data_IF_507314002710
#
_entry.id   IF_507314002710
#
_cell.length_a   1.000
_cell.length_b   1.000
_cell.length_c   1.000
_cell.angle_alpha   90.00
_cell.angle_beta   90.00
_cell.angle_gamma   90.00
#
_symmetry.space_group_name_H-M   'P 1'
#
loop_
_entity.id
_entity.type
_entity.pdbx_description
1 polymer ?
#
# COMPACT_ATOMS: atom_id res chain seq x y z
N UNK A 1 -18.86 -8.37 -12.54
CA UNK A 1 -18.34 -7.83 -11.45
C UNK A 1 -19.52 -7.69 -10.67
N UNK A 2 -19.40 -7.92 -9.18
CA UNK A 2 -20.85 -7.86 -8.34
C UNK A 2 -20.92 -6.36 -8.10
N UNK A 3 -22.18 -5.62 -8.48
CA UNK A 3 -22.23 -4.38 -8.28
C UNK A 3 -21.85 -3.69 -6.60
N UNK A 4 -21.56 -2.33 -6.64
CA UNK A 4 -20.73 -2.34 -5.37
C UNK A 4 -22.06 -1.85 -4.54
N UNK A 5 -22.01 -2.28 -3.35
CA UNK A 5 -23.15 -2.26 -1.97
C UNK A 5 -21.97 -0.64 -1.60
N UNK A 6 -23.55 0.34 -0.80
CA UNK A 6 -23.16 1.78 -0.40
C UNK A 6 -21.70 1.45 0.25
N UNK A 7 -21.66 0.77 1.44
CA UNK A 7 -20.50 0.88 1.86
C UNK A 7 -18.88 0.79 1.51
N UNK A 8 -19.04 -0.14 -0.08
CA UNK A 8 -18.09 -0.46 0.02
C UNK A 8 -17.58 0.65 -1.66
N UNK A 9 -18.46 1.30 -2.17
CA UNK A 9 -18.57 2.75 -2.95
C UNK A 9 -17.70 3.27 -1.98
N UNK A 10 -18.28 3.92 -0.82
CA UNK A 10 -17.54 4.82 -0.26
C UNK A 10 -16.74 4.80 0.50
N UNK A 11 -16.08 3.40 1.02
CA UNK A 11 -14.77 2.81 1.07
C UNK A 11 -14.11 3.39 0.04
N UNK A 12 -14.10 3.02 -1.03
CA UNK A 12 -13.10 2.78 -2.60
C UNK A 12 -12.93 3.90 -3.03
N UNK A 13 -13.91 5.21 -2.61
CA UNK A 13 -13.81 6.33 -2.91
C UNK A 13 -12.79 7.20 -1.82
N UNK A 14 -12.77 6.93 -0.48
CA UNK A 14 -12.41 6.98 0.58
C UNK A 14 -10.80 6.69 0.23
N UNK A 15 -10.50 5.63 0.00
CA UNK A 15 -9.19 4.65 -0.48
C UNK A 15 -8.59 5.43 -1.60
N UNK A 16 -9.10 5.59 -2.67
CA UNK A 16 -8.80 6.63 -3.49
C UNK A 16 -8.14 8.40 -3.38
N UNK A 17 -8.98 8.52 -2.34
CA UNK A 17 -8.39 9.81 -2.06
C UNK A 17 -7.42 9.65 -0.88
N UNK A 18 -7.63 8.98 -0.13
CA UNK A 18 -6.57 9.30 1.37
C UNK A 18 -5.17 8.72 1.13
N UNK A 19 -5.39 7.20 -0.23
CA UNK A 19 -3.85 6.29 -0.15
C UNK A 19 -3.24 7.24 -1.41
N UNK A 20 -3.23 7.96 -1.91
CA UNK A 20 -2.41 9.00 -2.50
C UNK A 20 -1.91 10.03 -1.78
N UNK A 21 -2.64 10.33 -0.96
CA UNK A 21 -2.63 11.72 0.22
C UNK A 21 -1.61 10.93 1.25
N UNK A 22 -1.53 9.35 1.57
CA UNK A 22 -0.57 9.12 2.49
C UNK A 22 1.24 8.98 1.66
N UNK A 23 0.91 8.42 0.14
CA UNK A 23 2.06 8.39 -0.24
C UNK A 23 2.93 10.03 -0.50
N UNK A 24 2.30 10.88 -0.50
CA UNK A 24 2.80 12.48 -1.14
C UNK A 24 3.41 12.85 0.65
N UNK A 25 2.44 12.52 1.91
CA UNK A 25 2.63 12.84 3.34
C UNK A 25 3.98 12.44 4.07
N UNK A 26 4.35 11.04 3.17
CA UNK A 26 5.76 10.04 3.32
C UNK A 26 6.70 11.04 2.84
N UNK A 27 5.93 11.06 1.23
CA UNK A 27 7.59 11.20 0.10
C UNK A 27 7.94 12.97 0.35
N UNK A 28 6.96 14.25 1.07
CA UNK A 28 7.02 15.02 1.60
C UNK A 28 8.05 15.16 2.92
N UNK A 29 7.95 14.34 3.61
CA UNK A 29 8.81 14.08 5.09
C UNK A 29 7.59 14.27 6.03
N UNK A 30 6.72 15.00 5.56
CA UNK A 30 5.41 15.73 6.98
C UNK A 30 4.93 14.23 8.07
N UNK A 31 5.39 13.61 7.77
CA UNK A 31 5.42 12.33 8.86
C UNK A 31 6.72 12.05 9.92
N UNK A 32 7.51 13.02 9.02
CA UNK A 32 9.37 12.84 9.89
C UNK A 32 8.89 13.31 11.17
N UNK A 33 8.06 14.10 11.75
CA UNK A 33 8.18 14.16 13.32
C UNK A 33 7.11 12.66 14.20
N UNK A 34 7.18 11.46 13.68
CA UNK A 34 7.01 10.28 14.34
C UNK A 34 8.27 9.40 14.50
N UNK A 35 8.72 8.95 15.81
CA UNK A 35 9.73 8.51 15.81
C UNK A 35 10.34 7.14 15.06
N UNK A 36 9.16 6.37 14.97
CA UNK A 36 9.39 5.40 14.32
C UNK A 36 9.17 5.59 12.95
N UNK A 37 8.68 5.90 12.41
CA UNK A 37 8.40 6.46 10.54
C UNK A 37 9.94 6.82 10.32
N UNK A 38 10.30 8.12 11.00
CA UNK A 38 11.98 8.42 10.79
C UNK A 38 12.72 6.93 10.61
N UNK A 39 12.89 6.40 12.19
CA UNK A 39 13.72 5.45 12.18
C UNK A 39 13.69 3.90 10.48
N UNK A 40 12.49 3.61 10.02
CA UNK A 40 11.83 2.97 9.27
C UNK A 40 12.70 3.53 8.10
N UNK A 41 12.05 4.75 7.49
CA UNK A 41 13.03 5.62 6.79
C UNK A 41 14.50 5.27 6.33
N UNK A 42 15.04 5.58 7.60
CA UNK A 42 16.56 5.62 7.62
C UNK A 42 17.42 4.27 7.86
N UNK A 43 16.65 3.29 8.43
CA UNK A 43 17.23 1.80 8.26
C UNK A 43 16.69 1.04 7.87
N UNK A 44 15.34 0.98 6.78
CA UNK A 44 14.85 0.47 6.53
C UNK A 44 14.15 0.89 5.32
N UNK A 45 14.66 1.71 4.26
CA UNK A 45 13.80 2.21 3.57
C UNK A 45 13.27 1.48 2.37
N UNK A 46 13.90 0.05 2.34
CA UNK A 46 12.84 -1.04 1.26
C UNK A 46 11.73 -1.00 2.04
N UNK A 47 11.79 -1.41 2.79
CA UNK A 47 10.48 -1.41 4.08
C UNK A 47 9.24 -0.53 3.33
N UNK A 48 9.90 0.68 3.69
CA UNK A 48 8.95 2.34 3.60
C UNK A 48 8.48 2.50 1.84
N UNK A 49 9.49 1.71 1.14
CA UNK A 49 9.49 2.07 -0.47
C UNK A 49 8.02 0.93 -0.93
N UNK A 50 8.27 -0.13 0.04
CA UNK A 50 7.16 -1.25 -0.88
C UNK A 50 5.79 -1.22 0.05
N UNK A 51 6.17 -0.67 0.95
CA UNK A 51 4.80 0.18 1.81
C UNK A 51 3.83 0.85 0.73
N UNK A 52 4.77 1.85 0.42
CA UNK A 52 4.21 2.98 -0.66
C UNK A 52 3.63 2.21 -1.48
N UNK A 53 4.16 1.08 -2.54
CA UNK A 53 3.68 0.87 -3.58
C UNK A 53 2.48 -0.44 -3.42
N UNK A 54 2.42 -0.64 -1.93
CA UNK A 54 1.21 -1.43 -1.78
C UNK A 54 0.02 -0.30 -2.05
N UNK A 55 0.52 0.81 -0.97
CA UNK A 55 -0.25 1.40 -0.69
C UNK A 55 -1.34 2.27 -2.23
N UNK A 56 -0.13 2.08 -3.13
CA UNK A 56 -0.39 3.16 -4.69
C UNK A 56 -1.23 1.49 -5.32
N UNK A 57 -0.90 0.15 -5.00
CA UNK A 57 -1.86 -0.44 -5.76
C UNK A 57 -3.48 -0.64 -5.54
N UNK A 58 -3.47 -0.20 -3.93
CA UNK A 58 -4.74 -0.38 -3.68
C UNK A 58 -5.80 0.76 -3.86
N UNK A 59 -4.89 1.76 -3.97
CA UNK A 59 -5.65 3.24 -4.41
C UNK A 59 -5.98 2.89 -6.18
N UNK A 60 -5.13 2.42 -6.98
CA UNK A 60 -5.15 1.84 -8.46
C UNK A 60 -6.49 0.96 -8.30
N UNK A 61 -6.15 -0.44 -7.44
CA UNK A 61 -7.28 -1.14 -7.57
C UNK A 61 -8.99 -0.63 -7.44
N UNK A 62 -9.00 0.08 -6.14
CA UNK A 62 -10.23 1.34 -5.97
C UNK A 62 -10.43 1.81 -6.89
N UNK A 63 -9.92 2.68 -7.60
CA UNK A 63 -9.89 3.21 -9.05
C UNK A 63 -10.80 2.69 -10.02
N UNK A 64 -10.01 1.20 -10.22
CA UNK A 64 -11.02 0.60 -11.24
C UNK A 64 -12.31 0.02 -10.81
N UNK A 65 -12.32 -0.23 -9.55
CA UNK A 65 -13.69 -0.67 -9.44
C UNK A 65 -14.72 0.41 -9.36
N UNK A 66 -14.65 1.70 -9.11
CA UNK A 66 -15.18 2.80 -9.16
C UNK A 66 -15.15 3.12 -10.59
N UNK A 67 -14.28 3.20 -11.45
CA UNK A 67 -14.31 3.44 -13.05
C UNK A 67 -15.57 2.30 -13.90
N UNK A 68 -15.08 0.86 -13.16
CA UNK A 68 -16.20 0.19 -13.31
C UNK A 68 -17.97 0.13 -13.58
N UNK A 69 -17.88 0.83 -11.95
CA UNK A 69 -19.45 1.28 -11.27
C UNK A 69 -19.94 2.17 -12.56
N UNK A 70 -19.54 3.34 -12.67
CA UNK A 70 -19.48 4.54 -13.50
C UNK A 70 -19.65 3.96 -14.71
N UNK A 71 -19.13 2.86 -15.46
CA UNK A 71 -18.98 2.73 -16.75
C UNK A 71 -18.28 3.26 -17.47
N UNK A 72 -17.14 3.79 -16.88
CA UNK A 72 -15.69 4.88 -17.31
C UNK A 72 -14.97 3.67 -18.10
N UNK A 73 -15.19 2.24 -17.62
CA UNK A 73 -14.26 0.98 -18.50
C UNK A 73 -15.36 -0.07 -18.42
N UNK A 74 -14.84 -0.43 -19.78
CA UNK A 74 -15.45 -2.43 -19.89
C UNK A 74 -15.24 -2.92 -19.20
N UNK A 75 -15.66 -4.09 -19.02
CA UNK A 75 -16.08 -5.02 -18.03
C UNK A 75 -14.18 -6.08 -18.75
N UNK A 76 -14.34 -6.23 -19.84
CA UNK A 76 -13.18 -7.17 -20.39
C UNK A 76 -11.70 -6.10 -19.46
N UNK A 77 -11.46 -5.37 -19.35
CA UNK A 77 -10.82 -3.96 -18.99
C UNK A 77 -10.59 -4.07 -17.36
N UNK A 78 -11.42 -4.05 -16.89
CA UNK A 78 -11.69 -4.66 -15.55
C UNK A 78 -11.17 -6.28 -14.68
N UNK A 79 -11.27 -6.64 -15.65
CA UNK A 79 -11.08 -8.14 -15.40
C UNK A 79 -9.95 -8.31 -15.74
N UNK A 80 -9.65 -7.32 -16.82
CA UNK A 80 -7.77 -7.73 -17.14
C UNK A 80 -7.08 -6.97 -16.20
N UNK A 81 -7.35 -5.75 -15.19
CA UNK A 81 -6.58 -5.41 -14.39
C UNK A 81 -6.99 -5.83 -13.11
N UNK A 82 -7.41 -6.75 -12.73
CA UNK A 82 -7.61 -7.85 -11.45
C UNK A 82 -6.22 -8.67 -11.24
N UNK A 83 -6.41 -9.37 -12.36
CA UNK A 83 -4.32 -10.37 -12.45
C UNK A 83 -3.35 -9.31 -12.53
N UNK A 84 -3.23 -8.02 -13.26
CA UNK A 84 -2.42 -7.19 -13.52
C UNK A 84 -1.78 -6.16 -12.07
N UNK A 85 -3.42 -6.11 -11.18
CA UNK A 85 -2.66 -5.37 -9.77
C UNK A 85 -2.67 -6.45 -8.88
N UNK A 86 -3.45 -7.78 -8.87
CA UNK A 86 -3.09 -8.26 -7.99
C UNK A 86 -1.78 -9.39 -7.73
N UNK A 87 -1.29 -9.60 -8.65
CA UNK A 87 0.13 -10.16 -8.72
C UNK A 87 0.89 -9.41 -8.11
N UNK A 88 1.25 -8.33 -8.51
CA UNK A 88 2.11 -7.26 -8.19
C UNK A 88 1.52 -6.68 -6.62
N UNK A 89 0.28 -6.74 -6.17
CA UNK A 89 0.06 -6.90 -4.88
C UNK A 89 1.01 -7.63 -4.10
N UNK A 90 0.47 -9.21 -4.22
CA UNK A 90 0.79 -10.17 -3.63
C UNK A 90 2.30 -10.90 -3.32
N UNK A 91 2.84 -10.53 -4.65
CA UNK A 91 4.18 -10.53 -5.01
C UNK A 91 5.00 -9.12 -3.56
N UNK A 92 4.37 -7.78 -3.81
CA UNK A 92 4.52 -6.89 -2.85
C UNK A 92 4.60 -7.19 -1.38
N UNK A 93 3.45 -7.89 -1.33
CA UNK A 93 2.52 -8.36 0.74
C UNK A 93 3.68 -9.33 0.96
N UNK A 94 4.03 -10.75 -0.12
CA UNK A 94 5.44 -11.12 0.40
C UNK A 94 6.62 -10.86 0.93
N UNK A 95 6.67 -9.90 -0.08
CA UNK A 95 8.29 -8.92 -0.58
C UNK A 95 8.00 -8.06 1.42
N UNK A 96 7.61 -7.54 1.87
CA UNK A 96 6.76 -6.79 2.67
C UNK A 96 7.02 -7.80 4.04
N UNK A 97 6.05 -8.40 4.00
CA UNK A 97 6.48 -9.54 5.50
C UNK A 97 8.15 -9.87 5.49
N UNK A 98 8.90 -10.17 4.43
CA UNK A 98 9.82 -11.05 4.50
C UNK A 98 10.69 -9.51 4.91
N UNK A 99 10.91 -8.17 4.70
CA UNK A 99 11.32 -6.93 5.08
C UNK A 99 11.16 -6.60 6.42
N UNK A 100 10.11 -7.16 7.40
CA UNK A 100 9.19 -6.30 8.17
C UNK A 100 10.36 -7.46 9.42
N UNK A 101 10.23 -9.18 8.76
CA UNK A 101 10.59 -9.77 9.60
C UNK A 101 12.33 -9.53 10.00
N UNK A 102 13.05 -9.13 8.61
CA UNK A 102 14.42 -8.86 8.67
C UNK A 102 14.27 -7.68 9.30
N UNK A 103 13.67 -6.85 9.72
CA UNK A 103 13.91 -5.32 10.62
C UNK A 103 13.31 -5.36 11.99
N UNK A 104 12.62 -6.29 12.04
CA UNK A 104 12.42 -6.70 13.86
C UNK A 104 13.09 -8.00 13.86
N UNK A 105 13.99 -8.86 13.21
CA UNK A 105 15.15 -9.55 13.42
C UNK A 105 16.46 -8.82 13.92
N UNK A 106 16.71 -7.54 13.02
CA UNK A 106 17.67 -6.77 13.12
C UNK A 106 17.36 -5.92 14.43
N UNK A 107 16.82 -5.51 15.08
CA UNK A 107 16.59 -4.92 15.55
C UNK A 107 16.34 -5.54 17.26
N UNK A 108 16.23 -7.06 17.28
CA UNK A 108 16.48 -7.51 18.26
C UNK A 108 18.20 -7.93 18.97
N UNK A 109 18.29 -8.03 17.21
CA UNK A 109 19.78 -8.43 17.45
C UNK A 109 20.72 -7.27 17.95
N UNK A 110 20.36 -6.03 17.90
CA UNK A 110 21.21 -4.71 17.79
C UNK A 110 20.81 -4.90 20.12
N UNK A 111 19.94 -5.11 20.26
CA UNK A 111 19.57 -5.29 21.37
C UNK A 111 19.75 -6.16 22.35
N UNK A 112 20.08 -7.54 21.32
CA UNK A 112 20.93 -8.51 22.47
C UNK A 112 22.59 -7.88 22.46
N UNK A 113 23.23 -7.62 21.76
CA UNK A 113 24.68 -7.07 21.51
C UNK A 113 24.79 -5.87 22.73
N UNK A 114 23.73 -4.76 23.13
CA UNK A 114 23.87 -3.64 24.19
C UNK A 114 23.91 -4.17 25.28
N UNK A 115 23.56 -5.42 25.67
CA UNK A 115 22.81 -6.27 26.86
C UNK A 115 23.96 -6.89 27.56
#
# INVERSE_FOLDING_TARGET
MQPLTTYDLLLNIFVVVAMPLLIVANLKGWSAKYPLNAYLWREHPNLMRVALVIIGLLSLFSLVQLAGHFGLISAAVAEAALPAIGIPFLIAGVVEIWLAVRAVAHYLRSRRSQA
#
